data_IF_591519684210
#
_entry.id   IF_591519684210
#
_cell.length_a   1.000
_cell.length_b   1.000
_cell.length_c   1.000
_cell.angle_alpha   90.00
_cell.angle_beta   90.00
_cell.angle_gamma   90.00
#
_symmetry.space_group_name_H-M   'P 1'
#
loop_
_entity.id
_entity.type
_entity.pdbx_description
1 polymer ?
#
# COMPACT_ATOMS: atom_id res chain seq x y z
N UNK A 1 8.27 23.04 17.42
CA UNK A 1 7.04 22.51 16.05
C UNK A 1 6.70 21.44 16.66
N UNK A 2 5.51 21.60 16.97
CA UNK A 2 4.85 20.31 17.47
C UNK A 2 5.16 19.31 16.42
N UNK A 3 5.58 17.58 16.59
CA UNK A 3 5.02 17.04 15.59
C UNK A 3 3.58 16.50 15.46
N UNK A 4 3.78 16.93 14.09
CA UNK A 4 2.03 16.58 13.64
C UNK A 4 1.72 14.74 13.45
N UNK A 5 0.95 14.59 13.74
CA UNK A 5 0.78 13.27 14.14
C UNK A 5 0.80 13.09 12.52
N UNK A 6 0.73 11.85 11.52
CA UNK A 6 0.53 11.15 10.59
C UNK A 6 -0.61 11.39 10.08
N UNK A 7 -1.08 12.26 9.48
CA UNK A 7 -2.44 12.58 8.85
C UNK A 7 -3.20 11.18 8.55
N UNK A 8 -4.17 10.54 8.80
CA UNK A 8 -5.01 9.33 9.20
C UNK A 8 -5.04 9.41 8.00
N UNK A 9 -5.04 7.93 7.21
CA UNK A 9 -5.80 7.52 5.39
C UNK A 9 -6.80 7.94 5.55
N UNK A 10 -7.83 8.37 6.75
CA UNK A 10 -9.40 8.12 6.40
C UNK A 10 -9.46 10.26 6.02
N UNK A 11 -8.17 10.93 5.91
CA UNK A 11 -8.30 12.46 5.93
C UNK A 11 -8.30 11.87 3.89
N UNK A 12 -7.71 11.07 3.16
CA UNK A 12 -7.49 11.47 2.09
C UNK A 12 -8.54 11.23 1.22
N UNK A 13 -9.13 12.07 0.57
CA UNK A 13 -10.39 12.10 -0.18
C UNK A 13 -10.22 10.48 -1.33
N UNK A 14 -9.52 10.38 -1.92
CA UNK A 14 -9.32 9.15 -2.52
C UNK A 14 -9.65 7.87 -1.64
N UNK A 15 -9.58 7.69 -0.30
CA UNK A 15 -9.75 6.92 0.10
C UNK A 15 -11.03 6.37 1.18
N UNK A 16 -11.26 8.23 1.16
CA UNK A 16 -12.81 8.55 1.59
C UNK A 16 -14.13 7.81 0.79
N UNK A 17 -13.69 7.69 -0.79
CA UNK A 17 -14.39 7.23 -1.32
C UNK A 17 -14.53 6.13 -1.99
N UNK A 18 -13.53 4.98 -1.30
CA UNK A 18 -13.44 3.34 -1.34
C UNK A 18 -14.43 3.10 -0.47
N UNK A 19 -15.04 3.80 1.07
CA UNK A 19 -15.69 2.98 2.19
C UNK A 19 -17.38 3.70 1.66
N UNK A 20 -17.53 4.29 0.32
CA UNK A 20 -19.08 4.89 -0.56
C UNK A 20 -19.21 4.09 -1.82
N UNK A 21 -18.49 2.87 -1.88
CA UNK A 21 -18.40 2.11 -3.30
C UNK A 21 -19.82 0.77 -2.85
N UNK A 22 -20.48 0.80 -3.27
CA UNK A 22 -21.38 -0.27 -3.00
C UNK A 22 -21.09 -1.78 -2.84
N UNK A 23 -20.01 -2.44 -3.63
CA UNK A 23 -19.11 -3.56 -3.52
C UNK A 23 -17.74 -3.21 -3.91
N UNK A 24 -16.92 -3.52 -2.45
CA UNK A 24 -15.45 -3.23 -2.80
C UNK A 24 -15.34 -4.78 -2.47
N UNK A 25 -16.12 -5.97 -2.83
CA UNK A 25 -15.34 -7.53 -2.40
C UNK A 25 -13.96 -7.50 -3.71
N UNK A 26 -14.18 -7.16 -4.93
CA UNK A 26 -12.85 -7.44 -5.67
C UNK A 26 -12.29 -6.61 -5.94
N UNK A 27 -12.65 -5.42 -5.11
CA UNK A 27 -11.15 -4.17 -5.20
C UNK A 27 -9.73 -4.77 -4.01
N UNK A 28 -8.59 -4.67 -5.59
CA UNK A 28 -7.70 -4.96 -4.48
C UNK A 28 -6.82 -3.88 -4.67
N UNK A 29 -5.65 -3.45 -3.98
CA UNK A 29 -4.76 -2.30 -3.77
C UNK A 29 -3.70 -2.87 -3.83
N UNK A 30 -2.50 -2.25 -4.97
CA UNK A 30 -1.30 -2.07 -4.68
C UNK A 30 -0.14 -1.29 -3.86
N UNK A 31 0.13 -1.41 -2.44
CA UNK A 31 0.86 -0.69 -2.00
C UNK A 31 2.23 -0.68 -2.62
N UNK A 32 2.81 0.26 -2.97
CA UNK A 32 3.94 0.38 -4.05
C UNK A 32 4.79 2.14 -4.02
N UNK A 33 5.66 2.07 -4.85
CA UNK A 33 5.98 3.34 -4.95
C UNK A 33 5.93 4.61 -4.23
N UNK A 34 6.46 4.15 -3.32
CA UNK A 34 6.62 5.43 -2.21
C UNK A 34 7.00 6.66 -2.46
N UNK A 35 8.43 6.50 -3.20
CA UNK A 35 8.74 7.75 -3.88
C UNK A 35 8.21 8.67 -4.93
N UNK A 36 7.20 8.11 -5.10
CA UNK A 36 6.07 9.00 -6.35
C UNK A 36 4.83 9.85 -5.59
N UNK A 37 4.91 9.62 -4.43
CA UNK A 37 4.09 10.59 -3.59
C UNK A 37 4.69 11.54 -2.12
N UNK A 38 3.65 11.95 -1.87
CA UNK A 38 3.93 12.63 -0.62
C UNK A 38 2.91 12.03 0.94
N UNK A 39 2.43 11.50 -0.03
CA UNK A 39 1.52 10.36 1.58
C UNK A 39 2.46 9.55 2.46
N UNK A 40 2.00 9.72 3.63
CA UNK A 40 2.45 9.14 4.46
C UNK A 40 1.60 7.26 4.36
N UNK A 41 2.48 7.16 3.73
CA UNK A 41 2.09 4.98 3.30
C UNK A 41 1.60 4.13 4.79
N UNK A 42 2.19 4.16 5.42
CA UNK A 42 1.69 3.60 6.62
C UNK A 42 0.29 3.95 6.84
N UNK A 43 -0.06 5.05 6.92
CA UNK A 43 -1.68 5.63 7.68
C UNK A 43 -2.81 5.00 6.49
N UNK A 44 -2.17 5.08 4.79
CA UNK A 44 -2.75 4.75 4.65
C UNK A 44 -3.31 2.78 4.21
N UNK A 45 -1.86 2.15 4.72
CA UNK A 45 -2.06 1.07 4.42
C UNK A 45 -2.95 0.80 6.15
N UNK A 46 -2.67 0.92 6.72
CA UNK A 46 -3.83 0.53 8.35
C UNK A 46 -5.15 0.98 7.66
N UNK A 47 -5.33 2.20 7.26
CA UNK A 47 -6.61 2.35 6.30
C UNK A 47 -7.46 1.32 5.93
N UNK A 48 -6.75 1.04 4.99
CA UNK A 48 -6.70 -0.02 3.92
C UNK A 48 -7.41 -0.98 4.43
N UNK A 49 -6.17 -1.84 5.03
CA UNK A 49 -6.58 -3.11 5.65
C UNK A 49 -7.57 -3.35 6.81
N UNK A 50 -8.30 -1.62 7.64
CA UNK A 50 -9.42 -2.45 8.27
C UNK A 50 -10.50 -1.91 7.36
N UNK A 51 -10.63 -1.50 5.87
CA UNK A 51 -11.87 -0.94 5.42
C UNK A 51 -11.53 -2.32 4.11
N UNK A 52 -10.87 -3.22 3.78
CA UNK A 52 -10.88 -3.88 2.76
C UNK A 52 -9.78 -5.36 3.19
N UNK A 53 -9.80 -5.42 4.80
CA UNK A 53 -8.98 -6.82 4.47
C UNK A 53 -7.42 -6.93 3.89
N UNK A 54 -6.28 -7.81 5.00
CA UNK A 54 -5.41 -7.67 4.32
C UNK A 54 -5.17 -9.08 3.49
N UNK A 55 -5.98 -9.42 2.88
CA UNK A 55 -6.08 -10.55 1.35
C UNK A 55 -6.80 -9.66 0.56
N UNK A 56 -6.58 -8.01 0.32
CA UNK A 56 -7.08 -7.29 -0.76
C UNK A 56 -6.33 -6.49 -1.16
N UNK A 57 -4.83 -6.29 0.19
CA UNK A 57 -3.93 -5.88 -0.44
C UNK A 57 -2.57 -6.82 -1.05
N UNK A 58 -1.79 -6.32 -2.03
CA UNK A 58 -0.58 -6.81 -2.64
C UNK A 58 0.64 -5.68 -2.24
N UNK A 59 1.72 -5.81 -1.96
CA UNK A 59 2.59 -4.98 -2.44
C UNK A 59 3.62 -5.56 -3.46
N UNK A 60 4.41 -4.36 -4.30
CA UNK A 60 5.38 -4.61 -5.30
C UNK A 60 6.41 -3.17 -4.90
N UNK A 61 7.32 -3.61 -5.57
CA UNK A 61 9.15 -2.59 -5.42
C UNK A 61 8.61 -1.22 -6.72
N UNK A 62 7.88 -1.85 -7.51
CA UNK A 62 7.86 -0.78 -8.79
C UNK A 62 9.18 -0.62 -9.20
N UNK A 63 10.19 -1.58 -8.87
CA UNK A 63 11.67 -1.54 -9.64
C UNK A 63 11.33 -1.53 -11.03
N UNK A 64 12.16 -0.21 -12.18
CA UNK A 64 13.10 0.41 -11.31
C UNK A 64 13.39 1.48 -10.65
N UNK A 65 11.90 2.15 -10.26
CA UNK A 65 11.40 3.36 -10.25
C UNK A 65 11.82 4.34 -10.95
N UNK A 66 11.24 3.88 -12.09
CA UNK A 66 11.48 4.62 -13.58
C UNK A 66 10.90 6.45 -12.71
N UNK A 67 12.26 7.17 -13.49
CA UNK A 67 12.29 8.58 -13.29
C UNK A 67 12.59 8.70 -12.07
N UNK A 68 13.25 7.78 -11.19
CA UNK A 68 13.74 8.14 -9.56
C UNK A 68 14.76 7.29 -9.39
N UNK A 69 15.23 6.66 -10.41
CA UNK A 69 16.48 6.05 -10.06
C UNK A 69 18.22 6.65 -9.62
N UNK A 70 18.27 7.90 -9.40
CA UNK A 70 19.37 8.33 -9.35
C UNK A 70 18.91 8.21 -7.68
N UNK A 71 17.57 8.49 -7.00
CA UNK A 71 17.03 8.69 -5.46
C UNK A 71 16.98 7.22 -5.00
N UNK A 72 16.14 6.64 -5.27
CA UNK A 72 15.76 5.65 -4.78
C UNK A 72 16.54 4.04 -5.18
N UNK A 73 17.15 3.51 -4.71
CA UNK A 73 17.59 2.04 -5.24
C UNK A 73 16.65 1.31 -4.41
N UNK A 74 17.23 -0.06 -4.51
CA UNK A 74 16.01 -1.07 -3.91
C UNK A 74 15.86 -1.49 -2.09
N UNK A 75 17.07 -1.02 -2.16
CA UNK A 75 17.18 -1.59 -0.12
C UNK A 75 16.00 -0.51 0.36
N UNK A 76 16.22 0.71 0.19
CA UNK A 76 15.08 1.99 0.24
C UNK A 76 13.97 1.46 0.33
N UNK A 77 13.75 0.80 -0.89
CA UNK A 77 12.50 0.20 -1.35
C UNK A 77 11.79 -0.93 -0.48
N UNK A 78 12.77 -1.79 0.50
CA UNK A 78 12.50 -2.89 1.46
C UNK A 78 12.31 -2.33 2.30
N UNK A 79 12.83 -1.31 2.81
CA UNK A 79 13.15 -0.07 4.26
C UNK A 79 11.22 0.32 4.26
N UNK A 80 11.10 0.91 3.48
CA UNK A 80 9.60 1.11 3.28
C UNK A 80 8.51 0.17 3.31
N UNK A 81 8.88 -0.62 2.71
CA UNK A 81 8.21 -1.77 3.25
C UNK A 81 7.82 -2.20 4.31
N UNK A 82 9.08 -2.49 5.36
CA UNK A 82 8.86 -2.57 6.78
C UNK A 82 8.41 -1.83 7.31
N UNK A 83 8.32 -0.56 7.01
CA UNK A 83 7.28 0.74 7.71
C UNK A 83 5.74 0.41 7.71
N UNK A 84 5.32 -0.19 6.36
CA UNK A 84 3.68 0.00 6.79
C UNK A 84 2.96 -1.05 7.40
N UNK A 85 4.11 -1.99 8.24
CA UNK A 85 3.30 -2.76 9.26
C UNK A 85 3.26 -3.80 8.92
N UNK A 86 2.73 -4.88 10.05
CA UNK A 86 2.69 -6.38 9.59
C UNK A 86 1.62 -6.66 8.03
N UNK A 87 1.90 -6.81 6.81
CA UNK A 87 1.19 -6.91 5.39
C UNK A 87 1.92 -8.45 5.34
N UNK A 88 0.88 -9.09 4.69
CA UNK A 88 0.65 -10.77 4.69
C UNK A 88 -0.26 -10.71 3.03
N UNK A 89 0.85 -10.47 2.28
CA UNK A 89 0.07 -10.63 0.61
C UNK A 89 -0.48 -12.01 0.12
N UNK A 90 0.18 -12.96 0.24
CA UNK A 90 -0.01 -14.05 0.25
C UNK A 90 -1.33 -14.57 -0.70
N UNK A 91 -2.46 -14.23 0.13
CA UNK A 91 -3.53 -14.53 -0.25
C UNK A 91 -4.04 -13.68 -1.50
N UNK A 92 -3.78 -12.51 -1.40
CA UNK A 92 -4.31 -11.26 -2.56
C UNK A 92 -3.20 -11.77 -3.69
N UNK A 93 -1.90 -12.07 -3.76
CA UNK A 93 -1.40 -13.03 -4.95
C UNK A 93 -1.93 -13.97 -5.39
N UNK A 94 -2.14 -15.08 -5.06
CA UNK A 94 -3.03 -16.22 -4.93
C UNK A 94 -4.38 -16.09 -5.81
N UNK A 95 -5.02 -15.14 -5.23
CA UNK A 95 -6.01 -14.77 -5.74
C UNK A 95 -5.91 -13.84 -6.81
N UNK A 96 -5.13 -13.17 -7.74
CA UNK A 96 -4.92 -12.37 -8.65
C UNK A 96 -4.00 -12.94 -9.48
N UNK A 97 -3.23 -13.19 -9.18
CA UNK A 97 -1.89 -13.92 -10.09
C UNK A 97 -1.42 -15.52 -10.21
N UNK A 98 -2.36 -16.33 -9.59
CA UNK A 98 -3.11 -17.50 -9.68
C UNK A 98 -1.56 -18.49 -9.33
N UNK A 99 0.03 -18.13 -8.90
CA UNK A 99 0.86 -18.45 -8.56
C UNK A 99 0.25 -19.41 -6.66
N UNK A 100 -0.06 -20.73 -7.45
CA UNK A 100 -0.13 -21.70 -6.05
C UNK A 100 1.70 -22.17 -5.44
N UNK A 101 1.50 -21.77 -4.39
CA UNK A 101 2.86 -21.95 -3.95
C UNK A 101 3.02 -23.52 -3.44
N UNK A 102 2.36 -24.66 -3.73
CA UNK A 102 2.68 -25.79 -3.64
C UNK A 102 3.81 -26.46 -3.22
#
# INVERSE_FOLDING_TARGET
>A
MTASHPPCGCRDPLLSRITRLADISRLYVKLSAPCRTGLYMSAHAAFLTRTLGAERLVWGSDWPQTQHEGRVDFAKVVEHRERLGPLNDTKAVGDLYGPSMD
#
